data_IF_779970637180
#
_entry.id   IF_779970637180
#
_cell.length_a   1.000
_cell.length_b   1.000
_cell.length_c   1.000
_cell.angle_alpha   90.00
_cell.angle_beta   90.00
_cell.angle_gamma   90.00
#
_symmetry.space_group_name_H-M   'P 1'
#
loop_
_entity.id
_entity.type
_entity.pdbx_description
1 polymer ?
#
# COMPACT_ATOMS: atom_id res chain seq x y z
N UNK A 1 47.67 21.31 33.40
CA UNK A 1 48.16 19.42 32.63
C UNK A 1 46.96 19.09 32.75
N UNK A 2 46.40 19.22 31.47
CA UNK A 2 45.18 18.50 30.76
C UNK A 2 45.34 17.59 29.30
N UNK A 3 45.42 16.88 28.59
CA UNK A 3 46.19 16.24 27.66
C UNK A 3 44.86 15.96 26.91
N UNK A 4 44.58 16.86 25.44
CA UNK A 4 43.52 16.29 24.94
C UNK A 4 43.77 15.12 24.12
N UNK A 5 43.42 13.80 23.95
CA UNK A 5 43.74 12.93 23.25
C UNK A 5 42.91 12.96 21.65
N UNK A 6 43.01 12.66 20.75
CA UNK A 6 42.25 12.80 19.67
C UNK A 6 42.01 11.39 19.17
N UNK A 7 40.49 11.10 19.51
CA UNK A 7 40.10 9.49 18.54
C UNK A 7 40.22 9.69 17.29
N UNK A 8 40.93 8.31 16.48
CA UNK A 8 40.93 7.96 15.21
C UNK A 8 39.58 7.11 14.71
N UNK A 9 38.96 7.70 13.71
CA UNK A 9 37.90 7.50 12.70
C UNK A 9 38.49 6.42 12.05
N UNK A 10 38.32 5.01 11.81
CA UNK A 10 38.49 3.92 11.34
C UNK A 10 37.47 4.01 9.78
N UNK A 11 38.09 3.96 8.58
CA UNK A 11 37.09 4.11 7.54
C UNK A 11 37.94 2.83 6.94
N UNK A 12 36.81 2.41 5.89
CA UNK A 12 36.51 1.09 5.03
C UNK A 12 36.26 -0.25 5.39
N UNK A 13 35.40 -0.81 4.52
CA UNK A 13 35.51 -1.79 3.48
C UNK A 13 33.87 -1.96 3.01
N UNK A 14 34.12 -1.66 1.89
CA UNK A 14 33.36 -2.39 0.83
C UNK A 14 33.60 -3.23 0.43
N UNK A 15 32.79 -4.44 0.44
CA UNK A 15 32.84 -5.78 -0.05
C UNK A 15 32.01 -5.57 -1.73
N UNK A 16 32.36 -5.67 -2.88
CA UNK A 16 32.29 -6.36 -4.45
C UNK A 16 32.03 -7.81 -4.29
N UNK A 17 30.88 -8.05 -4.58
CA UNK A 17 31.06 -9.25 -4.93
C UNK A 17 30.93 -9.70 -6.68
N UNK A 18 31.43 -10.37 -7.11
CA UNK A 18 31.99 -11.19 -8.32
C UNK A 18 31.37 -12.53 -8.45
N UNK A 19 30.34 -12.49 -9.16
CA UNK A 19 30.00 -14.23 -9.61
C UNK A 19 29.98 -14.56 -11.15
N UNK A 20 31.03 -15.69 -10.63
CA UNK A 20 31.69 -16.07 -12.16
C UNK A 20 30.60 -16.89 -12.67
N UNK A 21 30.47 -16.70 -14.18
CA UNK A 21 29.93 -17.80 -15.16
C UNK A 21 31.13 -18.87 -15.07
N UNK A 22 30.24 -19.95 -15.27
CA UNK A 22 30.81 -21.05 -15.27
C UNK A 22 30.80 -21.58 -16.81
N UNK A 23 30.83 -22.19 -17.54
CA UNK A 23 30.36 -22.90 -19.04
C UNK A 23 30.93 -24.31 -18.85
N UNK A 24 29.89 -25.05 -19.08
CA UNK A 24 29.86 -26.67 -19.39
C UNK A 24 29.03 -27.27 -20.23
N UNK A 25 30.07 -27.19 -21.63
CA UNK A 25 28.99 -28.20 -22.86
C UNK A 25 30.03 -29.71 -21.91
N UNK A 26 28.97 -31.09 -22.30
CA UNK A 26 28.75 -31.11 -23.60
C UNK A 26 27.72 -32.68 -23.64
N UNK A 27 27.28 -32.67 -24.36
CA UNK A 27 26.40 -33.78 -25.10
C UNK A 27 26.19 -35.00 -24.41
N UNK A 28 25.08 -35.40 -24.61
CA UNK A 28 24.29 -36.70 -25.05
C UNK A 28 23.16 -36.74 -25.53
N UNK A 29 22.33 -36.61 -26.93
CA UNK A 29 22.16 -37.33 -27.55
C UNK A 29 21.06 -38.65 -27.11
N UNK A 30 19.91 -38.32 -27.26
CA UNK A 30 18.89 -39.29 -27.73
C UNK A 30 17.72 -38.86 -28.57
N UNK A 31 17.80 -39.06 -29.80
CA UNK A 31 17.30 -38.99 -31.01
C UNK A 31 16.60 -39.98 -31.07
N UNK A 32 15.39 -40.01 -31.72
CA UNK A 32 14.20 -40.74 -32.19
C UNK A 32 12.80 -39.85 -32.64
N UNK A 33 13.26 -39.87 -33.90
CA UNK A 33 12.22 -39.36 -34.51
C UNK A 33 10.77 -39.20 -35.03
N UNK A 34 10.01 -38.10 -35.49
CA UNK A 34 9.88 -37.68 -36.52
C UNK A 34 8.71 -37.09 -37.41
N UNK A 35 8.77 -36.34 -38.34
CA UNK A 35 8.41 -35.11 -38.63
C UNK A 35 6.92 -34.84 -39.20
N UNK A 36 6.06 -33.85 -38.68
CA UNK A 36 4.75 -33.10 -39.76
C UNK A 36 5.04 -31.81 -39.52
N UNK A 37 5.48 -31.31 -41.46
CA UNK A 37 5.27 -30.20 -41.93
C UNK A 37 3.56 -29.45 -41.49
N UNK A 38 3.48 -28.20 -41.01
CA UNK A 38 2.64 -27.57 -41.81
C UNK A 38 2.69 -25.79 -41.36
N UNK A 39 3.30 -25.55 -42.28
CA UNK A 39 3.25 -23.87 -42.58
C UNK A 39 2.29 -23.42 -42.55
N UNK A 40 1.90 -22.14 -42.12
CA UNK A 40 0.96 -21.60 -41.36
C UNK A 40 1.60 -19.70 -40.89
N UNK A 41 1.22 -19.02 -41.93
CA UNK A 41 1.42 -17.71 -41.89
C UNK A 41 0.58 -17.07 -40.54
N UNK A 42 1.24 -15.89 -39.63
CA UNK A 42 0.12 -15.22 -39.59
C UNK A 42 0.67 -14.46 -37.93
N UNK A 43 1.92 -13.73 -37.89
CA UNK A 43 2.14 -13.12 -36.54
C UNK A 43 0.95 -12.30 -36.30
N UNK A 44 0.56 -12.23 -35.27
CA UNK A 44 -0.20 -11.37 -34.40
C UNK A 44 1.01 -10.69 -33.05
N UNK A 45 1.03 -9.37 -33.34
CA UNK A 45 1.96 -8.53 -32.11
C UNK A 45 1.14 -9.27 -31.08
N UNK A 46 2.10 -9.61 -29.69
CA UNK A 46 1.66 -9.77 -28.92
C UNK A 46 0.87 -9.04 -28.13
N UNK A 47 0.10 -9.17 -27.69
CA UNK A 47 -0.35 -8.64 -26.52
C UNK A 47 -0.25 -8.59 -25.12
N UNK A 48 0.46 -7.88 -25.14
CA UNK A 48 1.37 -8.43 -23.72
C UNK A 48 0.03 -7.97 -22.43
N UNK A 49 -0.08 -9.81 -22.19
CA UNK A 49 -1.04 -9.91 -21.45
C UNK A 49 -0.67 -9.11 -20.07
N UNK A 50 -1.47 -8.05 -19.35
CA UNK A 50 -1.01 -7.63 -18.34
C UNK A 50 -0.66 -8.48 -17.34
N UNK A 51 0.22 -9.15 -17.36
CA UNK A 51 0.82 -9.91 -15.87
C UNK A 51 -0.26 -9.75 -14.68
N UNK A 52 -1.29 -10.68 -14.65
CA UNK A 52 -2.25 -10.90 -13.61
C UNK A 52 -1.02 -10.72 -12.52
N UNK A 53 -0.87 -9.93 -11.55
CA UNK A 53 -0.15 -9.81 -10.38
C UNK A 53 -1.02 -11.00 -9.56
N UNK A 54 -0.36 -12.01 -9.29
CA UNK A 54 -0.51 -13.44 -8.50
C UNK A 54 -1.85 -12.62 -7.03
N UNK A 55 -3.17 -12.94 -7.17
CA UNK A 55 -4.17 -12.68 -6.34
C UNK A 55 -3.36 -11.43 -5.07
N UNK A 56 -3.57 -10.64 -5.24
CA UNK A 56 -2.86 -9.67 -4.24
C UNK A 56 -3.82 -8.64 -4.46
N UNK A 57 -4.35 -8.43 -2.88
CA UNK A 57 -5.05 -7.52 -2.60
C UNK A 57 -4.79 -5.89 -2.12
N UNK A 58 -5.22 -5.51 -2.38
CA UNK A 58 -5.10 -3.52 -1.81
C UNK A 58 -4.90 -3.65 -0.39
N UNK A 59 -4.12 -2.99 -0.19
CA UNK A 59 -3.90 -3.47 1.96
C UNK A 59 -3.70 -2.33 2.36
N UNK A 60 -3.97 -1.48 3.55
CA UNK A 60 -3.72 -0.51 4.19
C UNK A 60 -2.92 -0.94 5.43
N UNK A 61 -2.10 -0.64 5.66
CA UNK A 61 -1.39 -0.58 7.15
C UNK A 61 -0.99 0.33 7.74
N UNK A 62 -0.73 -0.10 9.04
CA UNK A 62 -0.83 1.19 10.33
C UNK A 62 0.06 0.83 10.93
N UNK A 63 1.37 1.93 11.29
CA UNK A 63 2.37 1.57 12.52
C UNK A 63 1.84 3.47 13.28
N UNK A 64 1.87 2.85 14.59
CA UNK A 64 1.93 3.90 15.60
C UNK A 64 3.74 4.25 15.62
N UNK A 65 3.82 5.85 16.10
CA UNK A 65 5.22 6.12 16.42
C UNK A 65 5.10 5.75 18.11
N UNK A 66 5.74 5.39 18.81
CA UNK A 66 6.51 5.35 19.98
C UNK A 66 7.91 6.02 20.34
N UNK A 67 7.97 6.77 21.48
CA UNK A 67 9.25 7.48 21.63
C UNK A 67 10.59 6.35 21.13
N UNK A 68 10.78 5.38 21.20
CA UNK A 68 11.98 4.86 20.47
C UNK A 68 11.70 3.58 19.51
N UNK A 69 10.36 3.34 19.12
CA UNK A 69 10.27 1.99 18.00
C UNK A 69 9.04 2.73 17.45
N UNK A 70 8.47 2.03 16.32
CA UNK A 70 7.51 2.55 15.22
C UNK A 70 6.85 1.03 15.72
N UNK A 71 5.81 0.72 16.01
CA UNK A 71 4.92 -0.24 16.19
C UNK A 71 3.79 -0.78 14.92
N UNK A 72 4.03 -1.78 14.18
CA UNK A 72 2.91 -2.21 13.44
C UNK A 72 1.40 -2.69 14.10
N UNK A 73 0.40 -1.92 13.56
CA UNK A 73 -0.68 -2.54 14.73
C UNK A 73 -1.67 -2.98 13.64
N UNK A 74 -2.44 -3.91 13.89
CA UNK A 74 -3.20 -4.80 13.38
C UNK A 74 -4.90 -3.88 13.53
N UNK A 75 -5.82 -4.41 12.50
CA UNK A 75 -6.96 -4.08 12.85
C UNK A 75 -7.64 -4.34 13.41
N UNK A 76 -8.44 -3.42 14.25
CA UNK A 76 -8.98 -2.94 15.42
C UNK A 76 -8.02 -3.01 16.96
N UNK A 77 -7.02 -3.04 16.96
CA UNK A 77 -5.54 -2.43 18.06
C UNK A 77 -6.67 -1.00 18.78
N UNK A 78 -6.42 -1.22 19.97
CA UNK A 78 -6.29 0.02 20.36
C UNK A 78 -5.54 1.15 20.51
N UNK A 79 -6.39 2.20 19.78
CA UNK A 79 -5.66 3.78 20.02
C UNK A 79 -5.83 5.05 21.08
N UNK A 80 -5.22 5.88 21.27
CA UNK A 80 -5.58 7.06 21.97
C UNK A 80 -5.23 8.11 21.41
N UNK A 81 -6.12 9.29 21.73
CA UNK A 81 -5.53 11.07 21.30
C UNK A 81 -4.27 11.07 21.67
N UNK A 82 -3.78 11.74 20.41
CA UNK A 82 -2.06 12.40 20.69
C UNK A 82 -1.34 10.93 19.94
N UNK A 83 -1.47 9.15 20.03
CA UNK A 83 -0.97 8.68 19.75
C UNK A 83 -0.86 9.41 17.92
N UNK A 84 0.61 9.24 17.36
CA UNK A 84 0.86 9.56 16.18
C UNK A 84 1.03 8.16 15.32
N UNK A 85 0.30 8.21 14.47
CA UNK A 85 -0.30 6.92 13.49
C UNK A 85 0.73 7.27 11.97
N UNK A 86 1.75 6.55 11.00
CA UNK A 86 1.97 6.64 10.13
C UNK A 86 1.02 5.69 8.88
N UNK A 87 0.37 6.12 8.12
CA UNK A 87 -0.51 5.06 7.10
C UNK A 87 0.51 4.88 6.24
N UNK A 88 0.71 3.42 5.53
CA UNK A 88 1.07 2.97 4.02
C UNK A 88 0.06 1.76 3.46
N UNK A 89 0.61 2.19 1.77
CA UNK A 89 -0.69 1.25 1.15
C UNK A 89 0.19 0.30 0.59
N UNK A 90 -0.39 -0.79 -0.12
CA UNK A 90 0.07 -2.01 -1.04
C UNK A 90 -0.98 -1.85 -2.07
N UNK A 91 -0.98 -0.93 -3.67
CA UNK A 91 -1.79 -0.94 -4.26
C UNK A 91 -2.32 -2.20 -5.21
N UNK A 92 -1.71 -3.45 -4.94
CA UNK A 92 -1.78 -4.49 -5.50
C UNK A 92 -1.82 -4.86 -7.10
N UNK A 93 -1.44 -3.75 -7.96
CA UNK A 93 -1.82 -3.38 -9.29
C UNK A 93 -2.19 -2.18 -9.80
N UNK A 94 -3.93 -1.81 -9.03
CA UNK A 94 -4.18 -0.70 -9.11
C UNK A 94 -3.45 0.28 -9.56
N UNK A 95 -4.04 1.23 -10.08
CA UNK A 95 -3.26 2.80 -11.05
C UNK A 95 -3.15 4.08 -10.05
N UNK A 96 -4.75 4.11 -9.42
CA UNK A 96 -5.45 5.04 -8.93
C UNK A 96 -5.89 4.91 -7.42
N UNK A 97 -5.96 5.65 -6.76
CA UNK A 97 -6.53 5.84 -5.42
C UNK A 97 -6.96 6.77 -4.83
N UNK A 98 -8.10 6.67 -3.35
CA UNK A 98 -8.11 7.82 -2.43
C UNK A 98 -7.87 6.91 -0.90
N UNK A 99 -7.04 7.60 -0.37
CA UNK A 99 -7.14 7.34 1.14
C UNK A 99 -7.72 8.40 2.25
N UNK A 100 -8.24 7.94 2.91
CA UNK A 100 -9.44 8.68 3.95
C UNK A 100 -9.80 8.04 5.27
N UNK A 101 -9.62 8.72 6.20
CA UNK A 101 -11.03 8.26 7.37
C UNK A 101 -12.24 8.73 7.73
N UNK A 102 -12.71 8.00 8.52
CA UNK A 102 -13.75 8.47 9.30
C UNK A 102 -13.75 8.03 11.16
N UNK A 103 -14.28 9.53 11.82
CA UNK A 103 -13.80 9.10 13.04
C UNK A 103 -15.31 8.96 13.92
N UNK A 104 -14.87 8.19 15.01
CA UNK A 104 -16.68 8.26 15.64
C UNK A 104 -17.26 9.54 16.11
N UNK A 105 -16.58 10.79 15.49
CA UNK A 105 -17.68 11.47 16.31
C UNK A 105 -18.04 12.40 14.32
N UNK A 106 -17.92 11.18 13.01
CA UNK A 106 -18.38 11.19 11.94
C UNK A 106 -17.42 12.16 11.05
N UNK A 107 -16.83 12.89 11.39
CA UNK A 107 -15.42 13.83 10.69
C UNK A 107 -14.64 12.84 10.00
N UNK A 108 -14.92 12.90 8.59
CA UNK A 108 -14.23 13.00 7.30
C UNK A 108 -12.95 13.52 6.48
N UNK A 109 -12.10 12.80 6.65
CA UNK A 109 -10.28 13.90 7.09
C UNK A 109 -10.16 12.52 5.17
N UNK A 110 -10.02 13.81 4.14
CA UNK A 110 -8.82 12.65 3.23
C UNK A 110 -7.08 12.85 3.84
N UNK A 111 -6.20 11.92 3.47
CA UNK A 111 -5.30 11.65 3.73
C UNK A 111 -4.27 11.92 2.30
N UNK A 112 -5.15 11.27 0.97
CA UNK A 112 -4.58 11.05 -0.19
C UNK A 112 -5.77 11.26 -0.95
N UNK A 113 -5.98 12.13 -1.90
CA UNK A 113 -5.00 12.98 -2.63
C UNK A 113 -4.60 13.85 -1.56
N UNK A 114 -3.07 14.39 -1.44
CA UNK A 114 -2.76 15.94 -0.80
C UNK A 114 -3.61 16.92 -1.58
N UNK A 115 -3.70 17.18 -2.89
CA UNK A 115 -4.45 18.23 -3.16
C UNK A 115 -5.07 17.37 -4.32
N UNK A 116 -5.60 18.32 -4.72
CA UNK A 116 -6.84 17.86 -6.40
C UNK A 116 -8.28 17.47 -5.99
N UNK A 117 -8.75 16.97 -7.06
CA UNK A 117 -10.09 16.91 -7.00
C UNK A 117 -10.70 15.53 -7.13
N UNK A 118 -9.53 14.51 -7.89
CA UNK A 118 -9.39 13.02 -7.82
C UNK A 118 -8.73 12.47 -7.83
N UNK A 119 -8.94 11.13 -7.56
CA UNK A 119 -8.03 10.59 -7.18
C UNK A 119 -6.60 10.06 -7.22
N UNK A 120 -5.47 10.15 -6.67
CA UNK A 120 -4.26 10.07 -6.73
C UNK A 120 -3.76 8.95 -7.60
N UNK A 121 -2.67 9.45 -8.48
CA UNK A 121 -1.84 8.24 -9.08
C UNK A 121 -1.28 6.99 -7.74
N UNK A 122 -1.09 5.85 -7.79
CA UNK A 122 -0.41 4.55 -6.89
C UNK A 122 1.02 4.23 -7.78
N UNK A 123 1.16 4.04 -6.83
CA UNK A 123 2.88 2.59 -7.43
C UNK A 123 1.95 1.35 -6.89
N UNK A 124 2.04 0.67 -8.17
CA UNK A 124 1.41 -0.19 -8.34
C UNK A 124 1.92 -1.71 -7.73
N UNK A 125 2.95 -1.45 -7.39
CA UNK A 125 3.89 -2.53 -6.50
C UNK A 125 4.65 -2.42 -5.16
N UNK A 126 5.00 -3.22 -4.07
CA UNK A 126 5.44 -2.54 -3.03
C UNK A 126 4.68 -2.18 -1.84
N UNK A 127 5.26 -1.52 -1.06
CA UNK A 127 4.04 -1.23 0.01
C UNK A 127 4.96 0.64 0.61
N UNK A 128 4.19 1.65 0.16
CA UNK A 128 4.49 2.86 0.33
C UNK A 128 3.71 3.65 1.17
N UNK A 129 4.51 4.45 1.63
CA UNK A 129 4.30 5.21 3.04
C UNK A 129 3.60 6.55 2.33
N UNK A 130 2.75 7.05 3.36
CA UNK A 130 2.26 8.52 2.67
C UNK A 130 2.53 9.26 3.69
N UNK A 131 3.12 10.70 2.88
CA UNK A 131 3.98 11.35 3.63
C UNK A 131 4.23 12.35 4.25
N UNK A 132 3.12 11.98 4.90
CA UNK A 132 2.47 12.71 6.58
C UNK A 132 1.70 11.41 7.49
N UNK A 133 2.63 11.45 8.46
CA UNK A 133 2.14 11.06 9.58
C UNK A 133 0.65 11.51 10.71
N UNK A 134 0.05 11.26 10.90
CA UNK A 134 -1.31 11.56 11.53
C UNK A 134 -1.40 11.54 13.22
N UNK A 135 -1.29 13.08 13.99
CA UNK A 135 -1.97 12.53 15.31
C UNK A 135 -3.23 12.21 15.54
N UNK A 136 -3.45 11.53 16.48
CA UNK A 136 -5.28 11.41 16.50
C UNK A 136 -5.87 12.22 17.41
N UNK A 137 -7.09 12.32 17.07
CA UNK A 137 -7.70 13.59 17.79
C UNK A 137 -8.66 12.90 19.22
N UNK A 138 -8.97 13.00 19.95
CA UNK A 138 -10.01 13.14 21.05
C UNK A 138 -11.25 12.36 20.76
N UNK A 139 -11.45 12.03 19.35
CA UNK A 139 -12.84 11.42 18.74
C UNK A 139 -13.05 9.95 19.08
N UNK A 140 -14.71 10.11 19.77
CA UNK A 140 -14.64 8.56 21.00
C UNK A 140 -14.69 7.38 20.01
N UNK A 141 -14.67 6.25 20.44
CA UNK A 141 -14.78 5.05 19.77
C UNK A 141 -13.74 4.71 19.02
N UNK A 142 -13.60 5.55 17.71
CA UNK A 142 -13.25 4.78 16.81
C UNK A 142 -12.55 5.77 15.75
N UNK A 143 -11.61 5.41 15.30
CA UNK A 143 -11.02 5.84 13.71
C UNK A 143 -10.84 4.84 12.65
N UNK A 144 -11.24 4.81 11.89
CA UNK A 144 -11.63 3.54 10.30
C UNK A 144 -10.69 4.72 8.85
N UNK A 145 -9.99 3.75 8.77
CA UNK A 145 -9.08 4.16 7.43
C UNK A 145 -9.68 3.60 6.16
N UNK A 146 -9.89 4.14 5.31
CA UNK A 146 -10.13 3.62 3.90
C UNK A 146 -9.18 3.69 2.64
N UNK A 147 -8.70 2.60 2.19
CA UNK A 147 -8.13 2.26 1.13
C UNK A 147 -9.12 2.15 -0.62
N UNK A 148 -9.46 3.54 -1.16
CA UNK A 148 -10.75 3.57 -2.33
C UNK A 148 -9.35 2.58 -4.01
N UNK A 149 -9.45 2.23 -4.78
CA UNK A 149 -8.50 1.65 -5.17
C UNK A 149 -9.34 1.42 -6.93
N UNK A 150 -8.69 2.20 -7.98
CA UNK A 150 -9.23 0.99 -9.16
C UNK A 150 -8.64 1.53 -10.55
N UNK A 151 -8.39 1.01 -11.45
CA UNK A 151 -7.06 1.11 -12.54
C UNK A 151 -7.47 2.34 -13.73
N UNK A 152 -8.02 3.37 -13.51
CA UNK A 152 -8.53 4.39 -14.27
C UNK A 152 -8.72 5.73 -13.07
N UNK A 153 -8.43 6.65 -13.27
CA UNK A 153 -8.79 8.05 -12.62
C UNK A 153 -10.17 7.98 -11.98
N UNK A 154 -10.51 8.64 -10.80
CA UNK A 154 -12.21 8.32 -10.39
C UNK A 154 -12.21 9.91 -9.67
N UNK A 155 -13.04 10.45 -9.13
CA UNK A 155 -13.59 11.86 -8.31
C UNK A 155 -13.68 11.71 -7.00
N UNK A 156 -13.12 12.39 -6.46
CA UNK A 156 -12.91 12.35 -5.01
C UNK A 156 -14.15 12.41 -4.63
N UNK A 157 -15.12 13.66 -4.80
CA UNK A 157 -15.96 14.18 -4.10
C UNK A 157 -17.23 12.44 -4.47
N UNK A 158 -17.30 11.82 -5.04
CA UNK A 158 -18.04 10.70 -5.06
C UNK A 158 -17.70 9.73 -3.87
N UNK A 159 -16.39 9.53 -3.64
CA UNK A 159 -15.75 8.94 -2.63
C UNK A 159 -16.09 9.84 -1.09
N UNK A 160 -16.04 10.61 -0.85
CA UNK A 160 -16.09 11.72 -0.10
C UNK A 160 -17.62 11.59 0.24
N UNK A 161 -18.33 11.91 -0.39
CA UNK A 161 -19.54 11.87 -0.18
C UNK A 161 -20.03 10.49 0.07
N UNK A 162 -20.38 9.34 -0.02
CA UNK A 162 -20.32 8.38 0.22
C UNK A 162 -19.46 8.20 2.00
N UNK A 163 -18.56 8.11 2.05
CA UNK A 163 -17.89 8.54 3.20
C UNK A 163 -18.67 9.31 3.95
N UNK A 164 -19.08 10.46 3.94
CA UNK A 164 -19.94 11.09 5.05
C UNK A 164 -21.19 10.61 5.17
N UNK A 165 -22.23 9.74 4.26
CA UNK A 165 -23.38 9.02 4.52
C UNK A 165 -22.62 8.32 6.23
N UNK A 166 -21.78 7.07 5.55
CA UNK A 166 -21.50 5.86 6.10
C UNK A 166 -21.58 6.51 8.01
N UNK A 167 -20.17 7.77 7.94
CA UNK A 167 -19.68 8.52 8.89
C UNK A 167 -20.99 8.41 10.15
N UNK A 168 -22.47 9.11 9.53
CA UNK A 168 -23.89 9.32 10.06
C UNK A 168 -24.72 8.03 10.59
N UNK A 169 -23.98 6.86 9.91
CA UNK A 169 -24.79 5.51 10.31
C UNK A 169 -23.99 4.82 11.34
N UNK A 170 -25.31 4.02 12.57
CA UNK A 170 -24.78 3.17 13.28
C UNK A 170 -23.91 2.47 13.03
N UNK A 171 -23.80 2.33 11.73
CA UNK A 171 -22.99 0.96 10.72
C UNK A 171 -21.40 1.41 10.13
N UNK A 172 -21.16 2.88 10.73
CA UNK A 172 -19.80 3.36 10.28
C UNK A 172 -18.69 2.45 10.84
N UNK A 173 -18.74 1.62 11.77
CA UNK A 173 -17.44 0.75 12.01
C UNK A 173 -17.14 -0.44 11.03
N UNK A 174 -18.47 -0.90 10.16
CA UNK A 174 -18.28 -2.31 9.77
C UNK A 174 -18.80 -1.95 8.26
N UNK A 175 -19.82 -1.42 8.23
CA UNK A 175 -20.06 -1.57 6.49
C UNK A 175 -19.10 -0.89 5.39
N UNK A 176 -19.13 -1.55 4.45
CA UNK A 176 -18.91 -0.36 3.49
C UNK A 176 -19.06 0.62 3.00
N UNK A 177 -17.95 1.50 2.12
CA UNK A 177 -18.65 2.76 1.68
C UNK A 177 -19.13 2.16 0.49
N UNK A 178 -20.78 2.77 0.02
CA UNK A 178 -21.51 2.63 -0.50
C UNK A 178 -20.99 3.29 -2.16
N UNK A 179 -20.08 2.65 -3.32
CA UNK A 179 -19.26 2.97 -3.76
C UNK A 179 -19.84 2.64 -5.48
N UNK A 180 -19.62 3.80 -6.30
CA UNK A 180 -19.84 3.84 -7.86
C UNK A 180 -19.12 1.89 -7.95
N UNK A 181 -20.04 1.48 -9.11
CA UNK A 181 -19.23 -0.02 -9.40
C UNK A 181 -17.37 0.05 -10.12
N UNK A 182 -16.96 -0.64 -10.03
CA UNK A 182 -15.17 -0.66 -10.34
C UNK A 182 -14.46 -0.24 -9.76
N UNK A 183 -14.65 0.45 -8.60
CA UNK A 183 -14.17 0.82 -7.05
C UNK A 183 -14.09 -0.14 -6.31
N UNK A 184 -12.52 -0.87 -5.96
CA UNK A 184 -11.81 -1.78 -4.89
C UNK A 184 -11.93 -0.83 -3.11
N UNK A 185 -12.14 -1.37 -2.39
CA UNK A 185 -12.48 -1.03 -1.11
C UNK A 185 -11.47 -1.49 0.04
N UNK A 186 -10.88 -1.21 0.66
CA UNK A 186 -10.43 -1.79 1.98
C UNK A 186 -10.21 -0.77 3.02
N UNK A 187 -10.01 -1.22 4.42
CA UNK A 187 -10.64 -0.34 5.37
C UNK A 187 -9.41 -1.19 6.16
N UNK A 188 -9.00 -0.36 7.47
CA UNK A 188 -8.33 -0.56 8.98
C UNK A 188 -9.15 0.18 9.71
N UNK A 189 -9.22 -0.79 10.92
CA UNK A 189 -10.08 -0.05 12.21
C UNK A 189 -8.94 0.50 13.37
N UNK A 190 -8.97 1.35 14.15
CA UNK A 190 -8.40 1.79 15.33
C UNK A 190 -9.78 1.85 16.27
N UNK A 191 -9.39 0.83 17.35
CA UNK A 191 -10.61 1.12 18.61
C UNK A 191 -10.16 2.46 19.10
N UNK A 192 -10.86 3.39 19.61
CA UNK A 192 -10.24 4.34 20.97
C UNK A 192 -11.40 4.20 22.00
N UNK A 193 -10.96 4.18 23.10
CA UNK A 193 -11.75 4.35 24.57
C UNK A 193 -13.08 5.15 24.58
N UNK A 194 -13.78 4.43 24.74
CA UNK A 194 -15.18 5.41 25.24
C UNK A 194 -15.10 6.30 26.08
N UNK A 195 -15.10 7.53 26.32
CA UNK A 195 -15.01 8.98 27.47
C UNK A 195 -15.60 8.26 28.57
#
# INVERSE_FOLDING_TARGET
>A
SWRFLPALVPVLAAATLFVLVRPGASSQEQEARDPWSATGTGGTPGVLEPTRSKGLQPRLDVHRQAATRTERLTDGAPARAGDVVQLSYTAAGHAHGVILSVDGRGAVTPHLPDMGDTSAPLERSGTHLLPRAYELDDAPGFERFFLITADAPFELEGVMAAARVLATSPEARTAPLTLPPGLGQTSFLLEKPSP
#
